data_IF_256987563707
#
_entry.id   IF_256987563707
#
_cell.length_a   1.000
_cell.length_b   1.000
_cell.length_c   1.000
_cell.angle_alpha   90.00
_cell.angle_beta   90.00
_cell.angle_gamma   90.00
#
_symmetry.space_group_name_H-M   'P 1'
#
loop_
_entity.id
_entity.type
_entity.pdbx_description
1 polymer ?
#
# COMPACT_ATOMS: atom_id res chain seq x y z
N UNK A 1 -3.76 23.30 8.05
CA UNK A 1 -3.38 22.12 9.31
C UNK A 1 -1.90 22.70 10.01
N UNK A 2 -2.40 23.13 11.71
CA UNK A 2 -0.92 23.16 12.18
C UNK A 2 -0.08 22.24 12.26
N UNK A 3 1.37 22.85 12.18
CA UNK A 3 2.47 21.29 11.82
C UNK A 3 2.18 20.66 13.00
N UNK A 4 2.33 19.42 13.29
CA UNK A 4 2.74 18.49 14.39
C UNK A 4 3.47 19.11 15.21
N UNK A 5 4.88 19.49 14.69
CA UNK A 5 5.77 20.08 15.86
C UNK A 5 5.06 21.07 16.64
N UNK A 6 4.02 21.94 16.09
CA UNK A 6 3.83 23.15 16.63
C UNK A 6 2.57 22.67 17.91
N UNK A 7 1.82 21.35 17.19
CA UNK A 7 0.73 20.94 17.95
C UNK A 7 1.36 20.41 19.38
N UNK A 8 2.18 19.47 19.31
CA UNK A 8 3.14 19.01 20.51
C UNK A 8 3.55 20.09 21.39
N UNK A 9 3.95 20.89 20.59
CA UNK A 9 5.02 21.80 21.25
C UNK A 9 4.04 22.94 22.93
N UNK A 10 2.84 23.15 21.80
CA UNK A 10 1.28 23.49 22.41
C UNK A 10 1.09 22.72 23.17
N UNK A 11 1.33 21.61 23.41
CA UNK A 11 0.77 20.63 24.36
C UNK A 11 1.20 20.24 25.28
N UNK A 12 2.63 20.01 25.24
CA UNK A 12 3.64 20.09 25.78
C UNK A 12 3.40 21.47 27.41
N UNK A 13 3.47 22.56 26.21
CA UNK A 13 3.37 23.44 27.23
C UNK A 13 1.98 23.83 28.27
N UNK A 14 1.11 23.45 27.39
CA UNK A 14 -0.54 23.16 27.90
C UNK A 14 -0.13 22.53 29.54
N UNK A 15 0.51 21.26 29.41
CA UNK A 15 0.86 20.21 30.62
C UNK A 15 1.44 20.70 31.41
N UNK A 16 2.14 21.87 31.33
CA UNK A 16 3.94 22.25 31.55
C UNK A 16 4.50 20.84 32.04
N UNK A 17 4.75 20.14 31.24
CA UNK A 17 5.54 18.99 31.36
C UNK A 17 6.97 19.12 29.62
N UNK A 18 7.95 18.90 29.77
CA UNK A 18 9.20 19.02 28.59
C UNK A 18 8.55 18.09 27.37
N UNK A 19 8.95 19.15 26.30
CA UNK A 19 8.41 18.36 25.22
C UNK A 19 9.49 17.15 24.77
N UNK A 20 10.48 17.36 25.43
CA UNK A 20 11.33 15.91 25.13
C UNK A 20 11.57 14.96 26.26
N UNK A 21 10.84 15.17 27.40
CA UNK A 21 10.66 14.59 28.54
C UNK A 21 9.72 13.26 28.40
N UNK A 22 10.09 11.75 29.02
CA UNK A 22 9.91 10.54 29.25
C UNK A 22 8.45 10.95 29.65
N UNK A 23 8.05 11.85 30.66
CA UNK A 23 6.36 12.17 31.10
C UNK A 23 5.89 12.58 30.10
N UNK A 24 6.35 13.61 28.90
CA UNK A 24 4.85 14.24 27.91
C UNK A 24 5.07 12.95 27.09
N UNK A 25 5.57 12.26 26.17
CA UNK A 25 5.44 10.36 26.00
C UNK A 25 4.12 10.04 26.54
N UNK A 26 4.20 9.64 28.04
CA UNK A 26 3.46 8.83 28.71
C UNK A 26 2.36 9.62 29.03
N UNK A 27 1.97 10.67 28.66
CA UNK A 27 0.80 11.81 28.60
C UNK A 27 0.10 11.80 27.24
N UNK A 28 1.10 11.40 26.25
CA UNK A 28 0.53 11.02 24.49
C UNK A 28 -0.06 10.05 24.94
N UNK A 29 0.24 8.58 25.65
CA UNK A 29 0.29 6.92 25.64
C UNK A 29 -1.18 7.37 26.06
N UNK A 30 -1.32 7.85 27.19
CA UNK A 30 -2.55 8.15 28.22
C UNK A 30 -4.07 8.59 27.22
N UNK A 31 -3.76 9.39 26.69
CA UNK A 31 -4.84 10.58 25.77
C UNK A 31 -5.26 9.61 24.23
N UNK A 32 -4.09 9.00 23.96
CA UNK A 32 -4.64 7.98 23.04
C UNK A 32 -5.72 7.27 22.90
N UNK A 33 -6.65 7.63 22.08
CA UNK A 33 -8.43 7.27 21.71
C UNK A 33 -7.76 5.75 21.09
N UNK A 34 -6.76 5.53 20.69
CA UNK A 34 -6.85 4.01 19.98
C UNK A 34 -5.74 2.96 20.57
N UNK A 35 -5.41 3.54 21.88
CA UNK A 35 -4.28 2.66 22.82
C UNK A 35 -4.58 1.45 22.87
N UNK A 36 -5.86 0.96 23.21
CA UNK A 36 -6.39 -0.41 23.47
C UNK A 36 -6.30 -1.50 22.08
N UNK A 37 -6.06 -0.78 20.93
CA UNK A 37 -5.78 -1.56 19.42
C UNK A 37 -4.39 -2.24 19.61
N UNK A 38 -3.35 -2.03 20.61
CA UNK A 38 -1.88 -2.38 21.04
C UNK A 38 -2.15 -3.63 21.29
N UNK A 39 -3.13 -4.14 22.38
CA UNK A 39 -3.67 -5.24 23.26
C UNK A 39 -3.99 -6.37 22.34
N UNK A 40 -4.33 -6.21 20.75
CA UNK A 40 -4.86 -6.73 20.06
C UNK A 40 -3.81 -7.79 19.01
N UNK A 41 -2.80 -7.24 19.43
CA UNK A 41 -2.01 -7.98 18.26
C UNK A 41 -0.57 -8.36 19.23
N UNK A 42 0.05 -9.79 19.00
CA UNK A 42 1.17 -10.19 19.14
C UNK A 42 2.62 -9.55 18.87
N UNK A 43 3.02 -9.00 19.78
CA UNK A 43 4.23 -7.83 19.76
C UNK A 43 5.29 -8.79 20.39
N UNK A 44 6.66 -8.71 19.53
CA UNK A 44 7.52 -9.60 19.96
C UNK A 44 8.47 -9.43 21.12
N UNK A 45 8.74 -10.40 22.38
CA UNK A 45 9.38 -10.31 23.13
C UNK A 45 11.05 -9.92 22.99
N UNK A 46 11.81 -9.12 23.67
CA UNK A 46 13.37 -8.71 23.36
C UNK A 46 13.79 -10.34 23.21
N UNK A 47 13.82 -11.47 24.00
CA UNK A 47 14.41 -12.43 24.62
C UNK A 47 13.95 -13.67 22.97
N UNK A 48 12.56 -13.50 22.04
CA UNK A 48 12.25 -14.14 20.88
C UNK A 48 13.17 -14.18 20.19
N UNK A 49 13.57 -12.80 19.91
CA UNK A 49 14.63 -11.90 18.54
C UNK A 49 15.78 -12.83 17.89
N UNK A 50 16.20 -12.94 17.45
CA UNK A 50 17.13 -14.54 16.67
C UNK A 50 18.75 -13.53 17.31
N UNK A 51 18.60 -12.20 16.97
CA UNK A 51 19.97 -11.38 16.63
C UNK A 51 20.06 -10.49 18.19
N UNK A 52 18.89 -10.26 19.26
CA UNK A 52 18.95 -9.71 20.49
C UNK A 52 19.69 -10.25 21.82
N UNK A 53 20.41 -9.88 21.89
CA UNK A 53 21.75 -10.25 23.52
C UNK A 53 20.63 -9.12 24.20
N UNK A 54 20.22 -9.82 25.29
CA UNK A 54 19.48 -8.92 26.14
C UNK A 54 19.12 -9.85 27.61
N UNK A 55 19.72 -9.45 28.74
CA UNK A 55 19.44 -10.18 29.92
C UNK A 55 18.85 -9.77 31.39
N UNK A 56 18.04 -10.47 32.48
CA UNK A 56 17.37 -10.07 33.62
C UNK A 56 16.00 -9.78 32.49
N UNK A 57 15.48 -9.13 33.79
CA UNK A 57 13.83 -8.66 33.48
C UNK A 57 13.62 -8.04 32.19
N UNK A 58 14.98 -7.04 31.61
CA UNK A 58 14.57 -6.36 30.11
C UNK A 58 14.36 -7.49 28.87
N UNK A 59 14.53 -9.06 28.83
CA UNK A 59 14.88 -10.04 28.22
C UNK A 59 13.17 -10.47 27.75
N UNK A 60 12.31 -10.09 28.93
CA UNK A 60 10.58 -10.58 28.78
C UNK A 60 9.68 -9.19 28.54
N UNK A 61 10.97 -7.84 28.13
CA UNK A 61 10.10 -7.03 27.85
C UNK A 61 9.35 -7.08 25.85
N UNK A 62 8.69 -6.39 25.74
CA UNK A 62 8.00 -6.27 24.52
C UNK A 62 9.40 -5.53 23.54
N UNK A 63 9.64 -5.76 22.18
CA UNK A 63 10.48 -5.15 21.28
C UNK A 63 9.41 -4.05 21.15
N UNK A 64 10.73 -2.56 20.55
CA UNK A 64 10.27 -1.75 19.62
C UNK A 64 9.58 -1.84 18.33
N UNK A 65 8.79 -2.04 17.79
CA UNK A 65 8.94 -3.08 16.18
C UNK A 65 8.09 -1.84 15.81
N UNK A 66 9.51 -1.29 15.00
CA UNK A 66 9.37 -0.11 13.76
C UNK A 66 9.47 -0.71 12.17
N UNK A 67 9.31 -1.95 11.84
CA UNK A 67 8.82 -2.66 10.50
C UNK A 67 8.04 -3.13 9.88
N UNK A 68 7.18 -2.52 10.52
CA UNK A 68 5.43 -2.88 9.88
C UNK A 68 5.17 -2.63 8.75
N UNK A 69 6.36 -1.88 8.08
CA UNK A 69 6.09 -1.31 6.70
C UNK A 69 5.82 -2.54 5.82
N UNK A 70 6.90 -3.60 6.62
CA UNK A 70 7.50 -4.83 5.72
C UNK A 70 6.73 -6.08 5.84
N UNK A 71 6.88 -6.36 7.16
CA UNK A 71 5.24 -7.15 7.83
C UNK A 71 4.49 -6.87 9.25
N UNK A 72 3.34 -6.80 8.93
CA UNK A 72 2.50 -6.35 10.11
C UNK A 72 2.43 -7.52 11.35
N UNK A 73 2.68 -6.96 12.38
CA UNK A 73 2.43 -7.98 13.46
C UNK A 73 0.58 -8.55 13.29
N UNK A 74 1.49 -9.86 13.95
CA UNK A 74 -0.30 -10.54 13.93
C UNK A 74 -1.41 -10.09 14.92
N UNK A 75 -2.53 -10.14 14.25
CA UNK A 75 -3.96 -10.03 15.34
C UNK A 75 -4.17 -11.15 15.77
N UNK A 76 -4.22 -10.95 17.27
CA UNK A 76 -4.58 -12.14 17.92
C UNK A 76 -5.34 -12.72 17.66
N UNK A 77 -6.68 -12.50 16.77
CA UNK A 77 -7.88 -12.57 15.71
C UNK A 77 -7.80 -13.89 14.98
N UNK A 78 -6.61 -13.62 14.33
CA UNK A 78 -6.42 -14.28 13.16
C UNK A 78 -6.07 -15.52 13.48
N UNK A 79 -5.50 -16.53 14.57
CA UNK A 79 -5.59 -17.48 14.75
C UNK A 79 -6.86 -18.15 14.89
N UNK A 80 -8.26 -17.71 15.76
CA UNK A 80 -9.11 -17.95 15.46
C UNK A 80 -9.81 -18.23 14.07
N UNK A 81 -9.57 -17.08 13.38
CA UNK A 81 -10.76 -17.00 12.05
C UNK A 81 -10.30 -18.87 11.33
N UNK A 82 -8.57 -18.69 11.60
CA UNK A 82 -8.01 -20.18 10.31
C UNK A 82 -8.31 -21.06 11.26
N UNK A 83 -8.00 -21.25 12.28
CA UNK A 83 -8.64 -22.26 13.65
C UNK A 83 -9.94 -22.58 12.69
N UNK A 84 -11.01 -22.10 13.47
CA UNK A 84 -12.28 -22.46 12.81
C UNK A 84 -12.45 -22.99 11.09
N UNK A 85 -11.97 -22.63 10.30
CA UNK A 85 -12.26 -23.31 8.80
C UNK A 85 -11.36 -24.54 9.03
N UNK A 86 -10.36 -24.43 9.65
CA UNK A 86 -9.44 -25.91 9.62
C UNK A 86 -10.29 -27.11 10.38
N UNK A 87 -11.35 -26.47 11.90
CA UNK A 87 -12.09 -27.60 12.42
C UNK A 87 -13.15 -27.77 11.15
N UNK A 88 -13.77 -26.49 10.64
CA UNK A 88 -15.19 -26.96 9.94
C UNK A 88 -14.60 -27.55 8.45
N UNK A 89 -13.87 -27.84 7.93
CA UNK A 89 -13.18 -28.66 6.60
C UNK A 89 -12.96 -29.64 7.40
N UNK A 90 -12.21 -30.06 8.38
CA UNK A 90 -12.01 -31.67 9.38
C UNK A 90 -13.47 -32.11 9.54
N UNK A 91 -14.49 -31.30 9.81
CA UNK A 91 -15.55 -31.63 10.21
C UNK A 91 -16.79 -32.70 8.95
N UNK A 92 -16.86 -31.63 8.08
CA UNK A 92 -17.64 -31.12 7.35
C UNK A 92 -17.37 -31.78 5.81
N UNK A 93 -15.88 -31.34 5.55
CA UNK A 93 -15.60 -32.00 4.06
C UNK A 93 -16.15 -30.60 3.19
N UNK A 94 -16.37 -31.17 2.01
CA UNK A 94 -17.31 -30.27 1.16
C UNK A 94 -18.59 -29.82 1.79
N UNK A 95 -19.29 -30.33 2.73
CA UNK A 95 -20.09 -29.52 3.29
C UNK A 95 -19.64 -28.06 3.66
N UNK A 96 -18.51 -28.24 4.10
CA UNK A 96 -17.98 -26.58 4.61
C UNK A 96 -18.20 -25.52 4.02
N UNK A 97 -18.18 -25.49 2.81
CA UNK A 97 -18.11 -25.12 1.67
C UNK A 97 -19.33 -23.78 1.31
N UNK A 98 -20.20 -24.00 2.23
CA UNK A 98 -21.77 -23.24 2.19
C UNK A 98 -22.09 -22.74 3.80
N UNK A 99 -21.46 -23.60 4.55
CA UNK A 99 -21.57 -23.80 6.17
C UNK A 99 -21.18 -22.13 7.08
N UNK A 100 -22.04 -21.74 8.15
CA UNK A 100 -21.36 -20.87 8.80
C UNK A 100 -20.59 -21.53 10.45
N UNK A 101 -20.18 -20.43 10.78
CA UNK A 101 -19.72 -19.53 10.73
C UNK A 101 -18.46 -19.51 9.15
N UNK A 102 -18.39 -18.14 9.04
CA UNK A 102 -17.34 -17.81 7.28
C UNK A 102 -17.70 -18.72 5.83
N UNK A 103 -18.81 -18.82 5.76
CA UNK A 103 -18.50 -19.55 4.33
C UNK A 103 -17.58 -19.06 3.45
N UNK A 104 -17.08 -20.67 2.88
CA UNK A 104 -15.98 -20.52 2.03
C UNK A 104 -15.80 -20.20 0.85
N UNK A 105 -17.00 -20.17 0.62
CA UNK A 105 -18.00 -19.62 -1.52
C UNK A 105 -17.62 -17.85 -1.24
N UNK A 106 -17.92 -17.43 -0.50
CA UNK A 106 -17.48 -16.10 -0.15
C UNK A 106 -16.23 -15.16 0.67
N UNK A 107 -15.54 -16.14 0.81
CA UNK A 107 -14.05 -15.52 1.65
C UNK A 107 -13.87 -14.41 0.72
N UNK A 108 -13.64 -14.36 -0.60
CA UNK A 108 -12.98 -13.14 -1.52
C UNK A 108 -13.73 -11.99 -1.83
N UNK A 109 -15.68 -12.03 -0.89
CA UNK A 109 -16.30 -11.08 -0.96
C UNK A 109 -16.43 -10.88 0.37
N UNK A 110 -16.46 -11.25 1.18
CA UNK A 110 -16.60 -10.94 2.50
C UNK A 110 -16.03 -10.14 3.11
N UNK A 111 -14.95 -9.48 2.19
CA UNK A 111 -13.92 -8.19 2.85
C UNK A 111 -14.32 -6.61 1.94
N UNK A 112 -15.28 -6.76 1.06
CA UNK A 112 -14.85 -5.89 0.22
C UNK A 112 -15.79 -4.55 0.37
N UNK A 113 -16.81 -4.46 1.86
CA UNK A 113 -17.34 -3.31 2.44
C UNK A 113 -15.91 -2.75 2.99
N UNK A 114 -15.66 -3.24 3.72
CA UNK A 114 -14.45 -2.99 4.56
C UNK A 114 -13.26 -2.43 3.91
N UNK A 115 -12.95 -3.05 2.49
CA UNK A 115 -11.62 -2.22 1.71
C UNK A 115 -11.80 -1.40 1.27
N UNK A 116 -13.33 -1.51 0.21
CA UNK A 116 -14.29 -0.46 -0.33
C UNK A 116 -13.84 0.80 0.46
N UNK A 117 -14.45 0.63 1.85
CA UNK A 117 -14.41 2.15 2.61
C UNK A 117 -12.48 2.65 2.84
N UNK A 118 -11.30 1.35 2.78
CA UNK A 118 -10.26 2.07 3.03
C UNK A 118 -9.89 2.11 2.25
N UNK A 119 -9.81 2.22 0.72
CA UNK A 119 -9.32 2.30 -0.46
C UNK A 119 -9.92 3.34 -1.40
N UNK A 120 -11.26 3.84 -0.76
CA UNK A 120 -12.82 4.98 -0.64
C UNK A 120 -12.63 4.20 -2.21
N UNK A 121 -13.35 3.19 -2.65
CA UNK A 121 -13.97 2.65 -3.77
C UNK A 121 -15.27 1.84 -3.83
N UNK A 122 -16.05 1.68 -4.59
CA UNK A 122 -17.43 0.85 -4.79
C UNK A 122 -16.79 -0.18 -4.27
N UNK A 123 -17.62 -0.98 -3.64
CA UNK A 123 -16.62 -2.37 -2.83
C UNK A 123 -17.19 -3.31 -4.01
N UNK A 124 -18.51 -3.12 -4.73
CA UNK A 124 -18.00 -4.13 -6.13
C UNK A 124 -17.24 -3.93 -7.18
N UNK A 125 -15.92 -3.00 -6.89
CA UNK A 125 -14.48 -2.65 -7.68
C UNK A 125 -13.49 -3.55 -6.94
N UNK A 126 -13.65 -3.69 -5.44
CA UNK A 126 -12.64 -4.56 -4.83
C UNK A 126 -12.77 -5.81 -5.20
N UNK A 127 -11.80 -6.99 -4.73
CA UNK A 127 -11.61 -7.83 -4.59
C UNK A 127 -10.60 -8.58 -3.85
N UNK A 128 -10.93 -9.52 -3.41
CA UNK A 128 -9.40 -9.71 -2.69
C UNK A 128 -9.34 -11.26 -2.94
N UNK A 129 -7.71 -11.07 -3.56
CA UNK A 129 -7.27 -12.40 -4.41
C UNK A 129 -5.71 -11.92 -4.28
N UNK A 130 -4.90 -13.74 -3.98
CA UNK A 130 -3.81 -13.67 -4.72
C UNK A 130 -2.79 -13.19 -3.81
N UNK A 131 -1.65 -12.58 -4.32
CA UNK A 131 -0.67 -11.83 -3.57
C UNK A 131 -0.46 -10.21 -4.81
N UNK A 132 0.00 -9.66 -4.09
CA UNK A 132 -0.01 -8.01 -5.00
C UNK A 132 0.40 -7.93 -6.28
N UNK A 133 1.82 -8.83 -6.67
CA UNK A 133 2.43 -8.52 -7.89
C UNK A 133 1.69 -9.99 -8.92
N UNK A 134 1.40 -10.83 -8.16
CA UNK A 134 -0.05 -11.39 -9.17
C UNK A 134 -1.36 -10.79 -9.72
N UNK A 135 -1.54 -10.02 -8.90
CA UNK A 135 -2.20 -9.08 -9.24
C UNK A 135 -2.24 -7.73 -10.13
N UNK A 136 -1.25 -7.44 -9.95
CA UNK A 136 -0.64 -6.52 -11.09
C UNK A 136 -0.43 -7.20 -12.09
N UNK A 137 0.01 -8.46 -12.40
CA UNK A 137 0.16 -9.24 -13.59
C UNK A 137 -1.20 -9.33 -14.52
N UNK A 138 -2.19 -9.94 -13.71
CA UNK A 138 -3.79 -9.66 -13.52
C UNK A 138 -4.24 -8.72 -14.39
N UNK A 139 -4.31 -7.49 -14.07
CA UNK A 139 -4.14 -6.01 -14.44
C UNK A 139 -3.44 -6.08 -15.93
N UNK A 140 -2.43 -5.92 -16.05
CA UNK A 140 -1.82 -5.69 -16.68
C UNK A 140 -1.94 -6.48 -18.13
N UNK A 141 -1.95 -7.61 -18.10
CA UNK A 141 -2.47 -8.38 -18.95
C UNK A 141 -3.86 -8.33 -19.44
N UNK A 142 -4.84 -7.43 -18.74
CA UNK A 142 -6.33 -7.19 -19.59
C UNK A 142 -5.89 -5.65 -20.12
N UNK A 143 -5.58 -4.87 -19.41
CA UNK A 143 -5.28 -3.38 -19.93
C UNK A 143 -4.42 -2.67 -20.07
N UNK A 144 -3.01 -3.44 -19.81
CA UNK A 144 -1.91 -3.11 -20.91
C UNK A 144 -2.07 -3.48 -22.36
N UNK A 145 -2.92 -2.91 -23.37
CA UNK A 145 -2.71 -3.12 -24.78
C UNK A 145 -2.13 -2.63 -25.02
N UNK A 146 -0.64 -2.86 -25.58
CA UNK A 146 -0.10 -1.62 -26.12
C UNK A 146 0.34 -1.50 -27.35
N UNK A 147 0.16 -0.75 -28.30
CA UNK A 147 0.82 -0.70 -29.92
C UNK A 147 2.29 -0.40 -30.24
N UNK A 148 2.69 -0.21 -31.49
CA UNK A 148 3.58 0.04 -31.97
C UNK A 148 4.02 1.65 -31.39
N UNK A 149 3.33 2.37 -31.58
CA UNK A 149 3.12 3.80 -31.38
C UNK A 149 3.09 4.33 -29.71
N UNK A 150 2.16 3.17 -29.33
CA UNK A 150 2.48 2.97 -27.70
C UNK A 150 2.08 2.25 -26.97
N UNK A 151 3.65 2.07 -26.36
CA UNK A 151 4.08 0.73 -25.66
C UNK A 151 4.66 0.75 -24.22
N UNK A 152 5.24 2.22 -23.79
CA UNK A 152 5.63 2.45 -22.34
C UNK A 152 5.04 2.56 -21.25
N UNK A 153 5.45 2.13 -20.73
CA UNK A 153 5.31 1.66 -18.95
C UNK A 153 6.14 2.93 -17.99
N UNK A 154 5.06 4.08 -17.62
CA UNK A 154 5.62 5.40 -16.82
C UNK A 154 5.93 4.96 -15.54
N UNK A 155 6.83 5.10 -14.61
CA UNK A 155 6.83 4.79 -13.24
C UNK A 155 7.96 5.48 -12.63
N UNK A 156 8.07 5.51 -11.12
CA UNK A 156 9.19 6.05 -10.70
C UNK A 156 10.45 5.32 -10.63
N UNK A 157 11.43 6.07 -10.43
CA UNK A 157 13.08 5.21 -10.40
C UNK A 157 13.25 4.75 -9.32
N UNK A 158 13.45 3.66 -9.45
CA UNK A 158 14.08 2.53 -7.98
C UNK A 158 12.60 1.95 -7.60
N UNK A 159 11.79 1.75 -8.51
CA UNK A 159 10.34 1.41 -7.76
C UNK A 159 10.50 0.19 -7.57
N UNK A 160 9.66 -0.74 -6.87
CA UNK A 160 9.90 -1.49 -5.96
C UNK A 160 10.14 -3.13 -7.04
N UNK A 161 11.25 -4.02 -6.71
CA UNK A 161 11.93 -4.84 -7.35
C UNK A 161 10.19 -5.70 -8.28
N UNK A 162 9.99 -5.85 -7.47
CA UNK A 162 8.52 -6.94 -7.76
C UNK A 162 8.13 -6.32 -9.16
N UNK A 163 7.41 -5.33 -9.19
CA UNK A 163 6.46 -4.28 -9.97
C UNK A 163 7.56 -3.95 -10.73
N UNK A 164 8.76 -3.29 -11.20
CA UNK A 164 9.79 -3.32 -11.87
C UNK A 164 9.84 -5.02 -13.06
N UNK A 165 9.59 -6.14 -12.16
CA UNK A 165 9.98 -7.41 -12.87
C UNK A 165 8.64 -7.32 -13.59
N UNK A 166 7.43 -6.92 -13.28
CA UNK A 166 6.23 -7.22 -13.70
C UNK A 166 6.23 -6.39 -14.94
N UNK A 167 6.69 -5.28 -15.03
CA UNK A 167 6.40 -4.44 -16.15
C UNK A 167 7.34 -4.72 -17.20
N UNK A 168 9.00 -5.17 -16.95
CA UNK A 168 9.80 -5.61 -17.84
C UNK A 168 8.86 -6.94 -18.22
N UNK A 169 8.91 -7.52 -17.81
CA UNK A 169 7.75 -9.27 -18.15
C UNK A 169 7.06 -8.76 -18.87
N UNK A 170 6.11 -7.50 -18.34
CA UNK A 170 4.70 -8.07 -19.56
C UNK A 170 5.47 -7.19 -20.42
N UNK A 171 6.17 -5.90 -20.49
CA UNK A 171 6.69 -5.64 -21.77
C UNK A 171 7.36 -6.46 -23.04
N UNK A 172 8.11 -7.21 -22.77
CA UNK A 172 9.10 -8.33 -23.17
C UNK A 172 7.79 -9.73 -23.84
N UNK A 173 6.41 -10.11 -23.26
CA UNK A 173 5.51 -10.56 -23.24
C UNK A 173 4.65 -10.23 -24.41
N UNK A 174 4.50 -9.04 -24.56
CA UNK A 174 3.95 -7.86 -25.87
C UNK A 174 5.18 -7.55 -26.77
N UNK A 175 6.39 -8.54 -27.08
CA UNK A 175 7.56 -7.74 -28.04
C UNK A 175 8.40 -6.78 -27.83
N UNK A 176 8.34 -6.34 -26.64
CA UNK A 176 9.20 -4.61 -26.63
C UNK A 176 10.13 -4.99 -25.85
N UNK A 177 11.20 -5.01 -26.62
CA UNK A 177 12.32 -4.29 -25.64
C UNK A 177 12.25 -3.79 -24.24
N UNK A 178 12.11 -4.49 -22.80
CA UNK A 178 11.99 -4.08 -21.49
C UNK A 178 12.75 -2.71 -20.84
N UNK A 179 14.05 -2.66 -21.93
CA UNK A 179 14.80 -1.30 -21.62
C UNK A 179 14.44 0.13 -22.12
N UNK A 180 13.53 -0.20 -23.31
CA UNK A 180 13.21 1.22 -23.97
C UNK A 180 11.39 1.24 -23.59
N UNK A 181 10.50 0.04 -23.02
CA UNK A 181 9.32 -0.25 -22.72
C UNK A 181 9.20 0.88 -21.29
N UNK A 182 9.99 0.82 -20.57
CA UNK A 182 9.99 0.87 -18.85
C UNK A 182 10.56 2.62 -18.75
N UNK A 183 10.08 3.16 -18.67
CA UNK A 183 10.27 4.47 -18.50
C UNK A 183 10.29 4.71 -17.15
N UNK A 184 11.37 5.10 -16.50
CA UNK A 184 11.73 5.48 -15.11
C UNK A 184 11.53 7.23 -14.93
N UNK A 185 10.64 7.78 -13.88
CA UNK A 185 11.12 9.02 -13.78
C UNK A 185 12.39 9.16 -12.47
N UNK A 186 13.43 9.70 -12.53
CA UNK A 186 14.66 10.00 -12.00
C UNK A 186 14.27 10.96 -11.01
N UNK A 187 14.61 10.98 -9.82
CA UNK A 187 14.90 12.15 -9.03
C UNK A 187 16.18 13.74 -9.97
N UNK A 188 16.25 14.32 -9.40
CA UNK A 188 16.99 15.17 -9.87
C UNK A 188 18.74 14.96 -9.05
N UNK A 189 19.63 15.39 -9.78
CA UNK A 189 20.94 15.39 -9.04
C UNK A 189 20.60 15.96 -7.76
N UNK A 190 21.12 14.85 -6.47
CA UNK A 190 21.15 15.63 -5.00
C UNK A 190 19.79 15.69 -4.52
N UNK A 191 19.00 14.62 -5.59
CA UNK A 191 17.74 14.92 -4.87
C UNK A 191 17.58 12.99 -4.24
N UNK A 192 16.31 12.78 -3.11
CA UNK A 192 16.54 11.59 -3.45
C UNK A 192 14.84 11.36 -3.76
N UNK A 193 13.99 12.34 -3.93
CA UNK A 193 12.64 12.17 -3.74
C UNK A 193 12.27 13.05 -5.07
N UNK A 194 11.37 12.31 -6.08
CA UNK A 194 10.68 13.22 -7.28
C UNK A 194 9.91 14.05 -7.19
N UNK A 195 10.30 15.42 -7.62
CA UNK A 195 9.48 16.35 -7.97
C UNK A 195 7.99 16.45 -8.42
N UNK A 196 6.80 16.45 -8.28
CA UNK A 196 5.69 16.68 -9.51
C UNK A 196 5.46 16.93 -10.44
N UNK A 197 6.38 18.50 -10.56
CA UNK A 197 6.39 19.25 -12.10
C UNK A 197 7.46 18.29 -13.02
N UNK A 198 8.39 17.26 -12.56
CA UNK A 198 9.32 16.30 -12.81
C UNK A 198 8.69 15.38 -13.61
N UNK A 199 7.71 14.41 -12.70
CA UNK A 199 6.61 13.61 -13.41
C UNK A 199 5.61 14.21 -14.82
N UNK A 200 5.24 15.24 -14.40
CA UNK A 200 4.04 16.29 -15.35
C UNK A 200 4.77 16.31 -16.61
N UNK A 201 6.20 16.94 -16.61
CA UNK A 201 6.97 17.02 -17.90
C UNK A 201 7.06 15.56 -18.70
N UNK A 202 7.58 14.44 -18.08
CA UNK A 202 7.65 13.06 -18.60
C UNK A 202 6.21 12.78 -19.51
N UNK A 203 5.42 12.89 -18.55
CA UNK A 203 3.92 12.34 -19.45
C UNK A 203 3.90 13.12 -20.48
N UNK A 204 4.27 14.96 -20.32
CA UNK A 204 3.89 15.69 -21.62
C UNK A 204 4.90 15.09 -22.42
N UNK A 205 6.11 15.20 -22.16
CA UNK A 205 7.19 14.85 -23.49
C UNK A 205 6.72 13.43 -24.07
N UNK A 206 6.29 12.69 -23.24
CA UNK A 206 6.55 11.14 -23.89
C UNK A 206 5.07 10.64 -23.69
N UNK A 207 4.19 11.13 -23.41
CA UNK A 207 3.03 10.94 -23.16
C UNK A 207 2.44 9.81 -24.55
N UNK A 208 2.30 10.26 -25.69
CA UNK A 208 1.85 9.48 -26.79
C UNK A 208 2.29 8.06 -27.15
N UNK A 209 3.84 7.99 -26.17
CA UNK A 209 4.24 6.72 -26.33
C UNK A 209 3.73 5.84 -25.32
N UNK A 210 3.26 6.49 -24.10
CA UNK A 210 2.80 5.45 -23.32
C UNK A 210 1.81 5.25 -23.16
N UNK A 211 1.53 3.91 -22.85
CA UNK A 211 -0.05 3.00 -22.34
C UNK A 211 -0.46 3.53 -21.33
N UNK A 212 0.36 3.13 -20.23
CA UNK A 212 0.33 2.95 -18.72
C UNK A 212 1.04 4.05 -17.82
N UNK A 213 0.57 4.65 -17.23
CA UNK A 213 1.48 5.49 -16.25
C UNK A 213 0.73 4.50 -14.82
N UNK A 214 2.18 3.80 -14.33
CA UNK A 214 1.83 2.84 -12.72
C UNK A 214 3.02 3.15 -12.11
N UNK A 215 2.60 3.77 -10.80
CA UNK A 215 3.64 4.16 -9.68
C UNK A 215 3.42 3.47 -8.09
N UNK A 216 3.84 3.70 -7.33
CA UNK A 216 3.51 3.60 -6.10
C UNK A 216 2.66 5.08 -5.49
N UNK A 217 1.60 4.26 -4.67
CA UNK A 217 1.12 5.33 -3.53
C UNK A 217 1.89 6.51 -3.11
N UNK A 218 3.55 5.76 -2.02
CA UNK A 218 4.63 5.99 -1.24
C UNK A 218 5.14 5.05 -1.81
N UNK A 219 6.68 5.90 -2.21
CA UNK A 219 7.78 5.33 -2.82
C UNK A 219 7.95 4.02 -1.30
N UNK A 220 8.45 2.81 -1.40
CA UNK A 220 8.74 1.71 -0.43
C UNK A 220 10.23 2.39 0.36
N UNK A 221 10.96 3.35 -0.43
CA UNK A 221 12.92 3.43 0.14
C UNK A 221 12.52 4.78 0.90
N UNK A 222 11.89 6.01 0.12
CA UNK A 222 12.56 6.95 0.48
C UNK A 222 11.14 7.65 1.36
N UNK A 223 10.23 6.80 1.38
CA UNK A 223 8.79 7.02 2.34
C UNK A 223 8.04 8.33 1.56
N UNK A 224 8.08 8.69 0.17
CA UNK A 224 8.08 9.84 -0.59
C UNK A 224 6.32 9.32 -0.82
N UNK A 225 5.10 10.04 -0.48
CA UNK A 225 4.01 10.06 -0.99
C UNK A 225 3.87 11.00 -2.09
N UNK A 226 3.49 9.88 -3.58
CA UNK A 226 2.71 10.53 -4.59
C UNK A 226 1.60 11.41 -4.48
N UNK A 227 1.22 12.92 -5.17
CA UNK A 227 -0.21 13.31 -5.85
C UNK A 227 -0.30 12.70 -6.90
N UNK A 228 -1.29 11.48 -6.13
CA UNK A 228 -2.01 10.86 -6.72
C UNK A 228 -2.83 11.36 -7.82
N UNK A 229 -3.85 12.22 -7.21
CA UNK A 229 -5.12 12.68 -7.67
C UNK A 229 -4.48 14.06 -9.19
N UNK A 230 -3.23 14.51 -8.60
CA UNK A 230 -2.67 15.20 -9.78
C UNK A 230 -2.02 14.89 -10.99
N UNK A 231 -1.30 13.52 -10.48
CA UNK A 231 -0.85 12.52 -11.70
C UNK A 231 -1.52 11.78 -12.41
N UNK A 232 -2.86 11.18 -11.79
CA UNK A 232 -4.17 10.76 -12.72
C UNK A 232 -4.89 11.68 -13.40
N UNK A 233 -5.10 12.97 -13.14
CA UNK A 233 -5.72 14.32 -13.92
C UNK A 233 -4.83 14.27 -14.91
N UNK A 234 -3.39 14.58 -14.96
CA UNK A 234 -2.29 14.74 -15.45
C UNK A 234 -2.14 13.94 -16.88
N UNK A 235 -2.24 12.20 -16.76
CA UNK A 235 -2.20 11.06 -17.34
C UNK A 235 -3.60 10.55 -18.23
N UNK A 236 -4.16 10.86 -17.58
CA UNK A 236 -5.86 10.77 -17.97
C UNK A 236 -6.22 12.08 -19.11
N UNK A 237 -5.56 13.03 -19.05
CA UNK A 237 -5.62 14.33 -19.77
C UNK A 237 -5.16 13.90 -21.34
N UNK A 238 -4.10 13.35 -21.20
CA UNK A 238 -3.25 12.86 -22.09
C UNK A 238 -3.59 11.30 -22.71
N UNK A 239 -5.08 11.19 -21.81
CA UNK A 239 -5.71 9.42 -22.92
C UNK A 239 -4.61 8.24 -22.07
N UNK A 240 -4.18 8.14 -21.10
CA UNK A 240 -3.49 7.63 -20.64
C UNK A 240 -4.26 6.79 -19.50
N UNK A 241 -3.61 5.23 -19.35
CA UNK A 241 -4.21 4.84 -18.48
C UNK A 241 -3.39 4.94 -17.02
N UNK A 242 -4.02 4.98 -15.78
CA UNK A 242 -3.32 5.04 -14.85
C UNK A 242 -3.77 4.16 -14.00
N UNK A 243 -2.38 3.12 -13.19
CA UNK A 243 -2.28 2.40 -11.85
C UNK A 243 -1.59 2.82 -10.57
N UNK A 244 -1.86 2.36 -9.64
CA UNK A 244 -1.36 3.02 -8.37
C UNK A 244 -1.01 1.29 -7.68
N UNK A 245 0.08 1.22 -7.22
CA UNK A 245 0.41 0.11 -5.69
C UNK A 245 0.74 1.12 -4.81
N UNK A 246 -0.43 0.53 -4.10
CA UNK A 246 -0.99 1.38 -2.60
C UNK A 246 -0.24 -0.16 -1.59
N UNK A 247 0.75 -0.65 -1.33
CA UNK A 247 1.64 -1.63 -0.82
C UNK A 247 1.63 -0.79 0.73
N UNK A 248 1.95 0.55 -0.01
CA UNK A 248 3.04 1.27 1.13
C UNK A 248 2.17 2.48 1.67
N UNK A 249 0.91 2.33 0.83
CA UNK A 249 -0.08 4.19 1.28
C UNK A 249 -0.62 3.42 2.27
N UNK A 250 -0.25 4.29 3.13
CA UNK A 250 -1.17 4.66 4.40
C UNK A 250 -2.48 4.57 4.19
N UNK A 251 -3.36 4.05 5.19
CA UNK A 251 -5.04 3.97 5.13
C UNK A 251 -5.23 4.88 5.82
N UNK A 252 -6.34 5.75 4.60
CA UNK A 252 -6.85 7.48 5.19
C UNK A 252 -6.80 8.30 3.77
N UNK A 253 -5.83 7.86 2.65
CA UNK A 253 -5.65 8.64 1.36
C UNK A 253 -7.01 8.53 0.77
N UNK A 254 -7.92 9.49 1.35
CA UNK A 254 -9.26 9.30 0.69
C UNK A 254 -9.09 10.26 -0.43
N UNK A 255 -9.55 9.71 -1.36
CA UNK A 255 -9.61 10.44 -3.04
C UNK A 255 -8.35 10.05 -3.81
N UNK A 256 -7.69 9.23 -3.74
CA UNK A 256 -7.20 8.87 -5.13
C UNK A 256 -8.49 7.92 -5.61
N UNK A 257 -9.01 8.38 -7.04
CA UNK A 257 -9.37 7.42 -7.58
C UNK A 257 -11.14 7.05 -7.00
N UNK A 258 -12.15 7.24 -8.03
CA UNK A 258 -13.24 7.27 -8.23
C UNK A 258 -13.54 7.89 -9.08
N UNK A 259 -12.86 8.83 -9.68
CA UNK A 259 -12.85 9.64 -10.87
C UNK A 259 -13.37 9.19 -11.95
N UNK A 260 -14.95 9.54 -12.72
CA UNK A 260 -15.35 9.14 -13.73
C UNK A 260 -15.18 9.97 -14.34
N UNK A 261 -14.01 10.00 -15.59
CA UNK A 261 -13.82 10.65 -16.65
C UNK A 261 -14.39 10.10 -18.01
N UNK A 262 -15.35 10.43 -18.53
CA UNK A 262 -15.89 9.57 -19.37
C UNK A 262 -16.85 8.06 -19.91
N UNK A 263 -16.75 8.11 -18.02
CA UNK A 263 -17.79 6.50 -18.15
C UNK A 263 -16.82 5.44 -18.41
N UNK A 264 -15.52 5.10 -18.35
CA UNK A 264 -14.54 4.09 -18.40
C UNK A 264 -13.56 4.06 -16.87
N UNK A 265 -13.69 3.00 -16.60
CA UNK A 265 -12.34 2.46 -15.20
C UNK A 265 -10.98 3.11 -15.80
N UNK A 266 -10.43 3.89 -15.01
CA UNK A 266 -9.26 4.67 -15.59
C UNK A 266 -8.04 4.49 -14.38
N UNK A 267 -8.45 4.02 -13.75
CA UNK A 267 -7.27 3.60 -12.36
C UNK A 267 -7.46 2.46 -12.09
N UNK A 268 -6.33 1.54 -11.85
CA UNK A 268 -6.31 0.57 -10.95
C UNK A 268 -5.72 0.55 -9.91
N UNK A 269 -6.12 0.12 -8.43
CA UNK A 269 -5.79 0.16 -8.04
C UNK A 269 -5.63 -1.12 -6.80
N UNK A 270 -3.75 -1.94 -6.34
CA UNK A 270 -3.47 -2.79 -6.21
C UNK A 270 -3.49 -2.58 -4.54
N UNK A 271 -3.49 -3.57 -3.56
CA UNK A 271 -3.06 -4.44 -2.47
C UNK A 271 -2.91 -5.66 -1.89
#
# INVERSE_FOLDING_TARGET
MSRPDAVLAARAARAKVGLLSKGFAELLDLEDPLSAFRGRFHIPKKDALPNVKVEGEDAAKECLYFSSLNLGLKPKEADSAVQTQLEKWGLLGVAAYGAEPLPIHVCDSSGNEMMGRLVGADPRSVTLMNGLTVNLHLLFISFYQPTPQRYKILTESSAFCSDMYAFRSQAAMRGYDPDDAVVEVPPRPGEYTLRTEDIFKVIEEQGDAVAVVCMSGVHYYTGQKFDMQAITRAAQAAGRLVGWDLAHARWGQRRAAAGRVGGRLRVLVLE
#
